data_IF_831424423548
#
_entry.id   IF_831424423548
#
_cell.length_a   1.000
_cell.length_b   1.000
_cell.length_c   1.000
_cell.angle_alpha   90.00
_cell.angle_beta   90.00
_cell.angle_gamma   90.00
#
_symmetry.space_group_name_H-M   'P 1'
#
loop_
_entity.id
_entity.type
_entity.pdbx_description
1 polymer ?
#
# COMPACT_ATOMS: atom_id res chain seq x y z
N UNK A 1 4.17 14.98 -25.36
CA UNK A 1 3.39 13.89 -24.61
C UNK A 1 2.77 14.39 -23.34
N UNK A 2 1.44 14.01 -23.59
CA UNK A 2 0.27 14.61 -22.44
C UNK A 2 0.20 13.80 -21.35
N UNK A 3 1.29 13.85 -20.07
CA UNK A 3 1.36 13.18 -19.07
C UNK A 3 -0.27 13.12 -18.01
N UNK A 4 -1.20 12.79 -18.66
CA UNK A 4 -2.32 13.44 -17.77
C UNK A 4 -2.83 11.94 -17.02
N UNK A 5 -2.29 12.29 -16.00
CA UNK A 5 -2.63 11.40 -14.44
C UNK A 5 -2.77 12.11 -13.16
N UNK A 6 -2.96 13.38 -12.73
CA UNK A 6 -3.42 13.74 -11.54
C UNK A 6 -4.25 14.52 -11.94
N UNK A 7 -5.77 13.89 -11.95
CA UNK A 7 -6.80 14.65 -11.90
C UNK A 7 -7.11 15.03 -10.46
N UNK A 8 -6.78 14.49 -9.21
CA UNK A 8 -7.04 14.84 -7.64
C UNK A 8 -5.66 15.69 -7.43
N UNK A 9 -6.20 16.42 -6.49
CA UNK A 9 -5.27 17.39 -6.21
C UNK A 9 -4.10 16.32 -5.25
N UNK A 10 -3.08 16.74 -4.82
CA UNK A 10 -1.78 16.10 -4.38
C UNK A 10 -2.40 17.04 -2.64
N UNK A 11 -2.47 16.33 -1.30
CA UNK A 11 -1.94 16.07 -0.44
C UNK A 11 -1.36 17.08 -0.33
N UNK A 12 -0.92 18.19 0.94
CA UNK A 12 0.36 19.23 1.45
C UNK A 12 1.30 18.04 1.71
N UNK A 13 1.36 16.90 2.57
CA UNK A 13 2.36 16.21 2.63
C UNK A 13 3.17 15.53 1.20
N UNK A 14 2.03 14.75 0.26
CA UNK A 14 2.29 14.60 -1.24
C UNK A 14 2.86 15.57 -1.68
N UNK A 15 2.71 16.75 -2.02
CA UNK A 15 3.08 17.72 -2.44
C UNK A 15 4.82 17.84 -2.10
N UNK A 16 5.09 17.84 -0.71
CA UNK A 16 6.25 18.24 0.03
C UNK A 16 7.07 16.88 0.04
N UNK A 17 6.60 16.02 -0.67
CA UNK A 17 6.97 14.67 -1.03
C UNK A 17 8.01 14.92 -2.49
N UNK A 18 7.02 15.60 -3.13
CA UNK A 18 7.87 15.60 -4.36
C UNK A 18 8.49 16.97 -4.30
N UNK A 19 8.80 17.66 -3.52
CA UNK A 19 10.04 18.33 -3.87
C UNK A 19 11.04 18.22 -3.15
N UNK A 20 11.36 16.76 -2.90
CA UNK A 20 12.73 16.33 -2.79
C UNK A 20 13.31 15.42 -3.83
N UNK A 21 12.77 15.25 -5.24
CA UNK A 21 13.11 14.74 -5.96
C UNK A 21 13.61 15.86 -7.21
N UNK A 22 13.85 17.10 -7.15
CA UNK A 22 14.95 18.05 -7.38
C UNK A 22 16.47 18.45 -7.63
N UNK A 23 16.66 17.46 -6.61
CA UNK A 23 18.18 17.01 -6.34
C UNK A 23 18.12 15.91 -7.49
N UNK A 24 19.61 15.51 -8.24
CA UNK A 24 19.98 14.90 -9.01
C UNK A 24 19.29 13.22 -8.70
N UNK A 25 18.15 13.32 -8.19
CA UNK A 25 18.20 11.43 -7.30
C UNK A 25 18.30 10.61 -8.14
N UNK A 26 19.36 9.64 -8.54
CA UNK A 26 19.71 8.41 -9.25
C UNK A 26 18.22 7.55 -9.29
N UNK A 27 17.90 6.96 -10.35
CA UNK A 27 16.10 6.25 -10.81
C UNK A 27 16.50 5.03 -9.96
N UNK A 28 17.62 4.73 -9.25
CA UNK A 28 17.40 3.29 -8.03
C UNK A 28 17.31 3.62 -6.85
N UNK A 29 17.86 4.61 -6.77
CA UNK A 29 16.95 5.56 -5.09
C UNK A 29 15.46 5.72 -5.26
N UNK A 30 15.04 6.20 -6.52
CA UNK A 30 13.61 6.24 -6.43
C UNK A 30 12.77 5.10 -6.74
N UNK A 31 13.42 4.09 -6.99
CA UNK A 31 12.82 2.71 -7.05
C UNK A 31 12.83 2.15 -5.68
N UNK A 32 13.91 2.10 -4.87
CA UNK A 32 14.08 1.99 -3.49
C UNK A 32 12.87 2.40 -2.71
N UNK A 33 12.83 3.72 -2.44
CA UNK A 33 11.74 4.23 -2.11
C UNK A 33 10.32 3.99 -2.83
N UNK A 34 10.17 3.91 -3.36
CA UNK A 34 9.16 2.88 -3.74
C UNK A 34 8.55 1.79 -3.44
N UNK A 35 9.48 0.92 -2.97
CA UNK A 35 9.73 -0.23 -2.74
C UNK A 35 9.33 -0.39 -1.23
N UNK A 36 9.87 0.84 -0.46
CA UNK A 36 9.54 1.18 1.17
C UNK A 36 8.07 1.75 1.55
N UNK A 37 7.91 2.36 0.71
CA UNK A 37 6.11 2.67 0.56
C UNK A 37 5.67 1.64 -0.09
N UNK A 38 5.30 0.67 -0.83
CA UNK A 38 4.66 -0.44 -1.26
C UNK A 38 4.53 -1.27 0.13
N UNK A 39 5.93 -1.42 0.95
CA UNK A 39 6.15 -2.27 1.68
C UNK A 39 4.94 -1.93 3.28
N UNK A 40 5.06 -0.41 3.25
CA UNK A 40 4.46 0.55 4.39
C UNK A 40 3.32 0.13 4.07
N UNK A 41 2.42 0.37 2.60
CA UNK A 41 1.12 0.15 2.90
C UNK A 41 0.32 -1.12 2.59
N UNK A 42 1.76 -2.01 1.89
CA UNK A 42 1.19 -3.80 2.50
C UNK A 42 1.01 -4.48 3.94
N UNK A 43 1.66 -3.94 4.98
CA UNK A 43 1.69 -3.56 6.15
C UNK A 43 0.70 -3.45 7.15
N UNK A 44 -0.34 -1.97 6.51
CA UNK A 44 -0.82 -1.52 6.90
C UNK A 44 -2.69 -2.02 6.43
N UNK A 45 -2.36 -2.58 4.71
CA UNK A 45 -3.57 -3.40 4.12
C UNK A 45 -3.55 -4.81 4.82
N UNK A 46 -2.35 -5.52 5.56
CA UNK A 46 -2.49 -6.52 6.64
C UNK A 46 -3.18 -6.10 7.77
N UNK A 47 -2.79 -5.29 8.56
CA UNK A 47 -3.18 -4.76 9.46
C UNK A 47 -4.50 -4.93 9.44
N UNK A 48 -5.46 -3.97 8.83
CA UNK A 48 -6.57 -4.06 8.73
C UNK A 48 -7.13 -5.40 8.20
N UNK A 49 -7.14 -6.21 7.29
CA UNK A 49 -7.68 -7.33 7.17
C UNK A 49 -7.82 -8.24 8.60
N UNK A 50 -6.75 -8.15 9.22
CA UNK A 50 -6.86 -9.26 10.51
C UNK A 50 -7.25 -8.67 11.48
N UNK A 51 -7.67 -7.53 11.64
CA UNK A 51 -8.91 -6.88 12.56
C UNK A 51 -9.79 -6.86 11.91
N UNK A 52 -9.95 -7.47 10.49
CA UNK A 52 -11.55 -7.96 10.08
C UNK A 52 -11.79 -9.13 10.47
N UNK A 53 -10.84 -10.01 10.30
CA UNK A 53 -10.55 -11.30 10.18
C UNK A 53 -11.19 -11.53 11.78
N UNK A 54 -10.41 -10.94 12.68
CA UNK A 54 -10.83 -11.17 14.04
C UNK A 54 -12.23 -10.45 14.55
N UNK A 55 -12.60 -9.64 13.97
CA UNK A 55 -13.94 -8.69 14.27
C UNK A 55 -15.05 -10.05 13.66
N UNK A 56 -14.91 -10.52 12.37
CA UNK A 56 -15.68 -11.93 11.91
C UNK A 56 -16.05 -13.22 12.68
N UNK A 57 -15.06 -13.12 13.56
CA UNK A 57 -14.37 -14.40 14.36
C UNK A 57 -14.16 -15.53 13.83
N UNK A 58 -13.41 -14.94 12.49
CA UNK A 58 -12.86 -15.88 11.82
C UNK A 58 -11.55 -17.04 12.45
N UNK A 59 -11.56 -17.96 12.77
CA UNK A 59 -10.92 -19.03 13.11
C UNK A 59 -10.19 -20.42 12.48
N UNK A 60 -8.98 -20.71 12.52
CA UNK A 60 -8.56 -21.60 11.15
C UNK A 60 -9.49 -22.96 11.00
N UNK A 61 -10.10 -23.02 11.99
CA UNK A 61 -11.25 -23.91 11.79
C UNK A 61 -12.34 -23.89 11.06
N UNK A 62 -12.61 -22.71 10.83
CA UNK A 62 -13.31 -21.87 10.06
C UNK A 62 -13.14 -22.03 8.38
N UNK A 63 -11.83 -21.60 7.97
CA UNK A 63 -11.38 -21.69 7.10
C UNK A 63 -11.07 -23.47 6.44
N UNK A 64 -10.37 -24.07 7.47
CA UNK A 64 -11.06 -25.62 7.01
C UNK A 64 -12.36 -26.39 7.03
N UNK A 65 -13.04 -25.56 7.07
CA UNK A 65 -14.60 -26.04 7.24
C UNK A 65 -15.26 -25.56 5.54
N UNK A 66 -14.66 -24.45 5.11
CA UNK A 66 -15.22 -23.32 3.83
C UNK A 66 -14.12 -24.40 3.18
N UNK A 67 -12.23 -24.87 2.95
CA UNK A 67 -12.16 -25.36 1.87
C UNK A 67 -12.54 -26.68 1.91
N UNK A 68 -13.18 -27.91 3.12
CA UNK A 68 -13.32 -29.09 3.03
C UNK A 68 -14.58 -29.16 2.57
N UNK A 69 -15.66 -27.91 2.42
CA UNK A 69 -17.31 -28.16 2.06
C UNK A 69 -17.40 -28.47 0.27
N UNK A 70 -16.64 -29.62 -0.01
CA UNK A 70 -16.78 -30.06 -1.47
C UNK A 70 -18.37 -30.32 -1.54
#
# INVERSE_FOLDING_TARGET
>A
MNNGFFHTPLTNMQAELLKLFPADIPETHLKELKELIAAFLLEKARDKADAIWAAKGYSDEIVLKLLNKK
#
